data_IF_553897158096
#
_entry.id   IF_553897158096
#
_cell.length_a   1.000
_cell.length_b   1.000
_cell.length_c   1.000
_cell.angle_alpha   90.00
_cell.angle_beta   90.00
_cell.angle_gamma   90.00
#
_symmetry.space_group_name_H-M   'P 1'
#
loop_
_entity.id
_entity.type
_entity.pdbx_description
1 polymer ?
#
# COMPACT_ATOMS: atom_id res chain seq x y z
N UNK A 1 15.86 22.53 -5.10
CA UNK A 1 14.64 22.08 -5.28
C UNK A 1 15.28 20.64 -5.07
N UNK A 2 13.94 19.47 -3.96
CA UNK A 2 14.16 18.54 -3.76
C UNK A 2 13.67 17.61 -4.86
N UNK A 3 14.21 16.69 -5.63
CA UNK A 3 13.47 15.14 -6.28
C UNK A 3 12.57 14.41 -5.35
N UNK A 4 11.49 14.66 -6.18
CA UNK A 4 10.28 13.86 -5.36
C UNK A 4 10.88 11.86 -5.35
N UNK A 5 10.08 11.99 -4.33
CA UNK A 5 10.65 10.31 -3.78
C UNK A 5 9.91 9.85 -4.44
N UNK A 6 9.06 9.78 -5.49
CA UNK A 6 8.93 8.96 -6.63
C UNK A 6 7.30 9.38 -7.09
N UNK A 7 6.19 8.64 -7.86
CA UNK A 7 4.82 8.45 -8.27
C UNK A 7 4.55 7.41 -7.35
N UNK A 8 2.92 7.66 -6.71
CA UNK A 8 2.34 7.16 -5.73
C UNK A 8 1.21 6.60 -6.54
N UNK A 9 0.69 5.51 -6.28
CA UNK A 9 -1.19 5.46 -6.31
C UNK A 9 -1.56 4.60 -4.89
N UNK A 10 -3.12 5.07 -4.72
CA UNK A 10 -3.61 4.77 -3.38
C UNK A 10 -4.65 3.73 -4.00
N UNK A 11 -5.12 2.32 -3.53
CA UNK A 11 -6.32 1.63 -3.58
C UNK A 11 -6.60 1.33 -1.88
N UNK A 12 -7.86 2.19 -1.78
CA UNK A 12 -8.61 2.13 -1.04
C UNK A 12 -9.55 1.11 -0.96
N UNK A 13 -9.40 -0.32 0.06
CA UNK A 13 -10.10 -0.99 -0.34
C UNK A 13 -12.02 -1.25 0.49
N UNK A 14 -12.88 -1.42 0.28
CA UNK A 14 -14.12 -0.98 1.01
C UNK A 14 -15.21 -1.33 0.45
N UNK A 15 -15.99 -1.93 1.23
CA UNK A 15 -17.60 -2.13 1.08
C UNK A 15 -18.56 -0.72 0.97
N UNK A 16 -18.17 0.54 1.47
CA UNK A 16 -18.34 1.10 1.64
C UNK A 16 -19.53 2.44 0.55
N UNK A 17 -19.27 1.85 -0.76
CA UNK A 17 -19.02 2.83 -1.94
C UNK A 17 -20.11 3.42 -2.43
N UNK A 18 -21.23 2.20 -1.77
CA UNK A 18 -22.73 2.57 -2.11
C UNK A 18 -23.31 3.83 -1.39
N UNK A 19 -22.61 4.04 -0.45
CA UNK A 19 -23.24 5.56 0.43
C UNK A 19 -22.64 6.58 0.19
N UNK A 20 -21.34 7.18 -0.85
CA UNK A 20 -21.18 7.76 -1.57
C UNK A 20 -19.58 8.43 -0.71
N UNK A 21 -19.33 7.45 0.55
CA UNK A 21 -18.58 8.07 1.71
C UNK A 21 -17.39 6.68 1.50
N UNK A 22 -16.33 7.03 0.45
CA UNK A 22 -16.04 6.06 -0.08
C UNK A 22 -14.87 4.81 0.54
N UNK A 23 -14.19 5.96 1.88
CA UNK A 23 -13.08 4.85 2.55
C UNK A 23 -13.11 5.45 3.93
N UNK A 24 -14.04 6.49 4.45
CA UNK A 24 -13.88 6.68 5.59
C UNK A 24 -12.68 7.73 5.85
N UNK A 25 -12.21 8.70 5.08
CA UNK A 25 -10.79 9.49 4.38
C UNK A 25 -9.55 8.16 5.01
N UNK A 26 -9.44 7.14 4.48
CA UNK A 26 -8.46 6.51 4.44
C UNK A 26 -7.65 6.96 3.60
N UNK A 27 -8.32 6.74 2.16
CA UNK A 27 -7.39 7.54 1.01
C UNK A 27 -7.00 8.88 1.08
N UNK A 28 -7.82 9.51 1.59
CA UNK A 28 -7.13 11.14 1.97
C UNK A 28 -5.37 11.21 2.78
N UNK A 29 -6.52 10.49 4.10
CA UNK A 29 -5.16 10.31 4.90
C UNK A 29 -3.66 9.70 4.51
N UNK A 30 -3.88 8.65 3.77
CA UNK A 30 -2.72 7.89 2.71
C UNK A 30 -1.99 9.04 1.99
N UNK A 31 -3.17 9.64 1.26
CA UNK A 31 -2.40 11.00 0.21
C UNK A 31 -1.70 11.93 1.40
N UNK A 32 -2.16 12.54 1.82
CA UNK A 32 -1.63 13.64 3.32
C UNK A 32 0.08 12.61 3.32
N UNK A 33 0.10 11.83 4.31
CA UNK A 33 1.32 11.04 4.40
C UNK A 33 2.11 11.05 3.35
N UNK A 34 1.90 10.28 2.24
CA UNK A 34 2.81 10.32 1.23
C UNK A 34 3.21 11.84 0.46
N UNK A 35 2.15 12.82 0.63
CA UNK A 35 2.85 14.04 0.26
C UNK A 35 4.02 14.93 0.61
N UNK A 36 3.51 15.05 2.44
CA UNK A 36 4.39 14.92 3.09
C UNK A 36 5.99 14.74 3.27
N UNK A 37 5.90 13.51 2.66
CA UNK A 37 7.14 12.21 2.13
C UNK A 37 7.55 13.09 0.94
N UNK A 38 6.86 13.69 0.20
CA UNK A 38 7.55 13.99 -1.36
C UNK A 38 7.38 13.45 -1.87
N UNK A 39 6.06 12.64 -1.85
CA UNK A 39 5.68 11.41 -3.25
C UNK A 39 4.81 12.61 -3.96
N UNK A 40 4.45 12.39 -4.99
CA UNK A 40 3.53 13.02 -6.28
C UNK A 40 2.22 11.76 -5.96
N UNK A 41 1.66 12.18 -5.55
CA UNK A 41 0.28 10.98 -5.76
C UNK A 41 -0.34 11.38 -7.07
N UNK A 42 -0.71 10.47 -7.83
CA UNK A 42 -0.99 10.23 -9.17
C UNK A 42 -2.73 10.22 -8.74
N UNK A 43 -3.35 9.57 -8.02
CA UNK A 43 -4.39 9.06 -7.48
C UNK A 43 -5.11 8.21 -6.81
N UNK A 44 -6.23 8.05 -6.01
CA UNK A 44 -6.52 7.40 -4.97
C UNK A 44 -7.81 6.72 -5.67
N UNK A 45 -8.00 5.36 -6.26
CA UNK A 45 -8.92 4.39 -6.37
C UNK A 45 -9.81 3.82 -5.14
N UNK A 46 -10.61 3.84 -4.86
CA UNK A 46 -11.70 3.08 -4.16
C UNK A 46 -12.76 1.65 -4.93
N UNK A 47 -12.19 0.80 -4.09
CA UNK A 47 -12.99 -0.38 -4.63
C UNK A 47 -13.18 -1.08 -4.17
N UNK A 48 -14.38 -2.45 -4.17
CA UNK A 48 -14.59 -3.53 -3.14
C UNK A 48 -13.74 -3.99 -3.09
N UNK A 49 -14.17 -4.69 -2.12
CA UNK A 49 -13.44 -6.23 -1.21
C UNK A 49 -14.05 -7.31 -2.41
N UNK A 50 -13.05 -7.18 -3.59
CA UNK A 50 -13.29 -8.17 -4.60
C UNK A 50 -11.87 -7.91 -5.53
N UNK A 51 -11.61 -9.51 -5.84
CA UNK A 51 -10.53 -9.80 -6.50
C UNK A 51 -10.92 -8.96 -7.88
N UNK A 52 -11.48 -8.87 -8.71
CA UNK A 52 -11.67 -8.38 -9.77
C UNK A 52 -11.20 -6.61 -9.76
N UNK A 53 -11.59 -6.44 -8.65
CA UNK A 53 -11.35 -4.78 -8.72
C UNK A 53 -10.19 -4.11 -7.86
N UNK A 54 -9.80 -5.21 -7.16
CA UNK A 54 -8.49 -4.49 -6.50
C UNK A 54 -7.23 -5.42 -7.49
N UNK A 55 -7.71 -6.16 -8.34
CA UNK A 55 -6.44 -6.91 -9.46
C UNK A 55 -6.52 -5.96 -10.19
N UNK A 56 -7.76 -5.49 -10.92
CA UNK A 56 -7.31 -4.13 -11.65
C UNK A 56 -6.69 -2.78 -11.48
N UNK A 57 -7.22 -2.41 -10.11
CA UNK A 57 -6.32 -1.28 -10.06
C UNK A 57 -5.06 -1.28 -9.54
N UNK A 58 -4.91 -2.63 -9.24
CA UNK A 58 -2.91 -3.11 -9.28
C UNK A 58 -2.37 -2.70 -10.34
N UNK A 59 -3.08 -3.27 -11.67
CA UNK A 59 -2.37 -3.69 -12.87
C UNK A 59 -2.34 -2.15 -13.69
N UNK A 60 -3.08 -1.16 -12.89
CA UNK A 60 -3.22 -0.13 -13.48
C UNK A 60 -1.96 0.25 -13.15
N UNK A 61 -2.02 0.94 -11.65
CA UNK A 61 -0.77 1.43 -11.00
C UNK A 61 0.63 0.59 -11.63
N UNK A 62 0.56 -0.30 -12.25
CA UNK A 62 1.66 -1.15 -12.73
C UNK A 62 2.39 -0.98 -14.15
N UNK A 63 1.42 -0.80 -14.78
CA UNK A 63 0.93 -0.58 -16.16
C UNK A 63 1.49 0.57 -16.26
N UNK A 64 1.01 1.92 -15.48
CA UNK A 64 1.33 3.33 -15.33
C UNK A 64 2.87 3.28 -14.91
N UNK A 65 3.89 2.56 -14.25
CA UNK A 65 4.50 2.69 -13.69
C UNK A 65 5.36 3.48 -12.92
N UNK A 66 4.25 3.38 -11.53
CA UNK A 66 3.76 4.40 -10.74
C UNK A 66 5.15 3.61 -9.79
N UNK A 67 5.75 4.25 -8.83
CA UNK A 67 6.55 3.67 -8.21
C UNK A 67 6.91 3.00 -6.95
N UNK A 68 5.39 3.49 -6.30
CA UNK A 68 4.33 3.05 -5.24
C UNK A 68 3.31 2.56 -5.12
N UNK A 69 2.34 1.64 -4.52
CA UNK A 69 0.91 1.39 -5.08
C UNK A 69 1.03 0.97 -2.98
N UNK A 70 0.10 1.87 -2.62
CA UNK A 70 -0.31 1.12 -1.28
C UNK A 70 -1.85 1.60 -1.37
N UNK A 71 -2.09 -0.34 -0.78
CA UNK A 71 -3.47 -0.35 -0.52
C UNK A 71 -3.82 -0.17 0.85
N UNK A 72 -5.23 0.12 0.97
CA UNK A 72 -5.80 0.46 2.58
C UNK A 72 -6.76 -0.61 2.69
N UNK A 73 -6.68 -1.33 4.37
CA UNK A 73 -7.73 -2.59 4.24
C UNK A 73 -8.08 -3.87 3.47
N UNK A 74 -8.74 -4.51 3.78
CA UNK A 74 -8.95 -5.94 2.86
C UNK A 74 -8.25 -6.79 3.87
N UNK A 75 -7.02 -6.56 4.83
CA UNK A 75 -6.20 -7.47 5.15
C UNK A 75 -5.83 -8.26 6.36
N UNK A 76 -7.22 -8.28 6.70
CA UNK A 76 -7.75 -9.44 8.22
C UNK A 76 -8.00 -10.62 7.58
N UNK A 77 -9.05 -11.43 8.33
CA UNK A 77 -9.30 -12.91 8.39
C UNK A 77 -10.38 -13.42 7.77
N UNK A 78 -11.47 -12.26 7.50
CA UNK A 78 -13.02 -12.86 6.95
C UNK A 78 -12.93 -13.30 5.52
N UNK A 79 -13.62 -14.19 5.06
CA UNK A 79 -13.49 -14.29 3.70
C UNK A 79 -13.46 -13.26 2.68
N UNK A 80 -14.25 -11.67 3.21
CA UNK A 80 -14.10 -10.16 2.55
C UNK A 80 -12.43 -9.72 2.04
N UNK A 81 -11.99 -10.34 3.01
CA UNK A 81 -10.69 -9.49 3.26
C UNK A 81 -9.51 -10.50 2.57
N UNK A 82 -9.54 -10.03 1.07
CA UNK A 82 -8.86 -10.99 0.05
C UNK A 82 -7.60 -9.95 -0.87
N UNK A 83 -7.64 -8.63 -0.18
CA UNK A 83 -6.69 -8.07 -0.73
C UNK A 83 -5.09 -8.69 -0.61
N UNK A 84 -4.10 -9.31 0.86
CA UNK A 84 -3.26 -10.00 0.53
C UNK A 84 -3.24 -11.08 -0.62
N UNK A 85 -4.07 -11.87 -0.74
CA UNK A 85 -4.08 -12.77 -2.01
C UNK A 85 -3.67 -12.53 -3.39
N UNK A 86 -4.60 -11.19 -3.52
CA UNK A 86 -4.81 -10.84 -4.75
C UNK A 86 -3.57 -10.04 -5.17
N UNK A 87 -2.68 -9.01 -3.83
CA UNK A 87 -1.89 -8.91 -4.39
C UNK A 87 -0.73 -9.65 -4.21
N UNK A 88 -0.36 -10.91 -3.84
CA UNK A 88 0.36 -12.31 -3.82
C UNK A 88 0.55 -12.44 -5.48
N UNK A 89 -0.45 -12.64 -6.16
CA UNK A 89 -0.77 -12.84 -7.26
C UNK A 89 0.27 -12.30 -8.07
N UNK A 90 0.17 -10.52 -7.86
CA UNK A 90 0.47 -9.60 -9.02
C UNK A 90 1.99 -8.93 -8.98
N UNK A 91 2.63 -9.34 -7.54
CA UNK A 91 4.09 -9.48 -7.14
C UNK A 91 4.36 -10.37 -7.81
N UNK A 92 6.10 -10.07 -8.23
CA UNK A 92 6.96 -10.68 -8.91
C UNK A 92 8.04 -11.29 -7.75
N UNK A 93 8.33 -10.36 -6.83
CA UNK A 93 8.98 -10.37 -6.18
C UNK A 93 8.52 -10.12 -4.12
N UNK A 94 8.57 -11.19 -3.60
CA UNK A 94 8.20 -10.65 -1.96
C UNK A 94 9.12 -9.93 -1.68
N UNK A 95 9.02 -9.15 -0.17
CA UNK A 95 9.78 -8.67 0.11
C UNK A 95 9.17 -8.37 2.05
N UNK A 96 9.24 -10.05 2.36
CA UNK A 96 8.53 -10.17 3.71
C UNK A 96 9.23 -9.17 5.15
N UNK A 97 10.23 -9.01 4.94
CA UNK A 97 11.14 -8.44 5.99
C UNK A 97 10.43 -6.73 5.50
N UNK A 98 9.66 -6.47 4.86
CA UNK A 98 9.11 -4.78 5.24
C UNK A 98 7.22 -5.36 5.75
N UNK A 99 6.75 -6.52 5.36
CA UNK A 99 5.62 -6.71 5.58
C UNK A 99 5.47 -7.08 7.59
N UNK A 100 6.74 -7.72 7.80
CA UNK A 100 7.36 -7.85 9.04
C UNK A 100 7.13 -6.75 9.84
N UNK A 101 8.02 -5.69 9.02
CA UNK A 101 8.43 -4.49 9.83
C UNK A 101 7.28 -3.45 10.31
N UNK A 102 6.10 -3.88 8.62
CA UNK A 102 4.54 -2.91 9.37
C UNK A 102 3.72 -3.71 10.78
N UNK A 103 4.51 -5.48 10.84
CA UNK A 103 3.55 -5.74 11.89
C UNK A 103 4.13 -5.57 13.06
N UNK A 104 5.54 -5.63 13.11
CA UNK A 104 6.23 -5.23 14.80
C UNK A 104 6.45 -4.05 15.08
N UNK A 105 6.12 -2.97 14.15
CA UNK A 105 5.83 -1.37 14.35
C UNK A 105 4.63 -1.37 14.94
N UNK A 106 3.46 -2.24 14.80
CA UNK A 106 2.47 -2.18 15.01
C UNK A 106 1.85 -2.63 15.95
N UNK A 107 2.58 -3.77 16.65
CA UNK A 107 3.09 -4.08 17.76
C UNK A 107 3.25 -3.42 19.17
N UNK A 108 4.49 -2.50 18.76
CA UNK A 108 4.74 -1.45 19.21
C UNK A 108 3.78 -0.54 19.65
N UNK A 109 3.12 -0.29 18.71
CA UNK A 109 2.30 1.25 18.83
C UNK A 109 1.00 0.61 19.66
N UNK A 110 0.61 -0.97 19.71
CA UNK A 110 -0.24 -1.02 20.02
C UNK A 110 -1.86 -1.14 19.42
N UNK A 111 -1.25 -1.52 17.67
CA UNK A 111 -1.95 -1.19 16.87
C UNK A 111 -2.28 -2.97 16.49
N UNK A 112 -3.87 -3.34 17.26
CA UNK A 112 -4.10 -4.61 17.22
C UNK A 112 -4.26 -5.06 15.85
N UNK A 113 -4.92 -4.45 14.58
CA UNK A 113 -5.25 -4.50 13.55
C UNK A 113 -3.83 -4.43 12.43
N UNK A 114 -3.18 -3.62 12.95
CA UNK A 114 -1.74 -3.91 11.80
C UNK A 114 -1.07 -5.51 12.37
N UNK A 115 -0.91 -5.44 14.01
CA UNK A 115 -0.36 -6.74 14.07
C UNK A 115 -0.96 -7.94 13.68
N UNK A 116 -2.18 -8.12 13.30
CA UNK A 116 -3.25 -9.34 13.17
C UNK A 116 -2.97 -9.12 11.34
N UNK A 117 -2.19 -8.60 10.95
CA UNK A 117 -2.43 -8.20 9.27
C UNK A 117 -2.06 -9.40 8.38
N UNK A 118 -2.27 -9.76 7.65
CA UNK A 118 -2.12 -10.72 6.64
C UNK A 118 -1.44 -10.01 4.76
N UNK A 119 -1.38 -8.69 5.75
CA UNK A 119 -0.29 -8.03 4.61
C UNK A 119 0.28 -8.46 3.78
N UNK A 120 0.83 -8.18 2.42
CA UNK A 120 2.57 -8.56 1.74
C UNK A 120 2.59 -7.78 1.17
N UNK A 121 4.02 -7.30 1.04
CA UNK A 121 4.80 -6.39 0.43
C UNK A 121 5.69 -7.19 -0.45
N UNK A 122 5.56 -6.42 -1.90
CA UNK A 122 6.65 -6.81 -2.66
C UNK A 122 6.87 -5.69 -3.81
N UNK A 123 7.82 -6.33 -5.00
CA UNK A 123 8.30 -5.62 -6.29
C UNK A 123 6.96 -5.76 -7.90
N UNK A 124 6.16 -5.15 -8.11
CA UNK A 124 6.22 -5.82 -9.47
C UNK A 124 6.66 -5.04 -10.24
N UNK A 125 7.15 -5.45 -11.19
CA UNK A 125 8.17 -4.63 -12.40
C UNK A 125 9.18 -3.84 -11.98
N UNK A 126 8.82 -3.00 -11.62
CA UNK A 126 9.80 -1.29 -10.91
C UNK A 126 8.75 -0.86 -9.80
N UNK A 127 7.66 -1.52 -9.58
CA UNK A 127 6.80 -0.53 -8.87
C UNK A 127 6.53 -1.67 -7.17
N UNK A 128 6.74 -0.84 -6.30
CA UNK A 128 6.93 -1.60 -4.78
C UNK A 128 5.40 -1.70 -4.35
N UNK A 129 4.84 -2.48 -4.11
CA UNK A 129 3.10 -2.76 -3.54
C UNK A 129 3.46 -3.22 -2.17
N UNK A 130 2.53 -2.56 -1.23
CA UNK A 130 2.46 -2.43 0.56
C UNK A 130 1.14 -2.47 0.82
N UNK A 131 0.72 -3.48 1.18
CA UNK A 131 -1.09 -3.49 2.07
C UNK A 131 -0.61 -3.09 3.60
N UNK A 132 -1.40 -2.06 3.56
CA UNK A 132 -1.57 -1.72 5.24
C UNK A 132 -3.19 -1.61 5.74
N UNK A 133 -3.33 -1.77 6.92
CA UNK A 133 -4.41 -2.19 7.42
C UNK A 133 -5.04 -1.16 7.40
N UNK A 134 -6.20 -1.18 7.98
CA UNK A 134 -7.20 -0.40 6.96
C UNK A 134 -7.86 1.31 8.10
N UNK A 135 -7.39 0.51 9.76
CA UNK A 135 -7.76 1.71 10.92
C UNK A 135 -6.90 2.71 10.56
N UNK A 136 -7.66 3.95 11.30
CA UNK A 136 -6.39 5.27 10.92
C UNK A 136 -5.23 5.47 11.76
N UNK A 137 -5.59 4.70 12.58
CA UNK A 137 -3.78 4.20 13.46
C UNK A 137 -2.77 3.17 13.19
N UNK A 138 -3.28 2.27 12.03
CA UNK A 138 -2.44 1.41 11.42
C UNK A 138 -2.06 2.12 10.28
N UNK A 139 -2.70 3.15 9.78
CA UNK A 139 -2.61 4.00 8.80
C UNK A 139 -1.05 4.91 9.13
N UNK A 140 -1.18 5.84 9.82
CA UNK A 140 -0.18 6.66 10.60
C UNK A 140 0.95 5.63 11.36
N UNK A 141 0.90 4.65 11.56
CA UNK A 141 2.00 3.96 12.32
C UNK A 141 2.67 2.88 11.17
N UNK A 142 2.23 2.49 9.81
CA UNK A 142 2.52 1.94 8.75
C UNK A 142 2.67 2.33 7.79
N UNK A 143 2.84 3.53 7.61
CA UNK A 143 3.22 4.99 6.61
C UNK A 143 4.62 5.33 7.12
N UNK A 144 4.61 5.42 8.29
CA UNK A 144 5.54 6.08 9.24
C UNK A 144 6.46 5.38 8.92
N UNK A 145 6.31 3.30 8.96
CA UNK A 145 7.74 2.53 9.14
C UNK A 145 7.99 2.39 7.30
N UNK A 146 6.92 2.33 6.68
CA UNK A 146 6.64 2.13 5.11
C UNK A 146 7.89 2.60 4.32
N UNK A 147 7.80 4.20 4.39
CA UNK A 147 7.91 5.14 3.75
C UNK A 147 9.83 5.29 3.56
N UNK A 148 10.27 5.02 4.37
CA UNK A 148 11.50 4.88 4.65
C UNK A 148 11.89 3.83 3.71
N UNK A 149 11.64 2.12 3.93
CA UNK A 149 11.91 1.59 3.57
C UNK A 149 11.25 1.25 2.12
N UNK A 150 10.36 1.68 1.83
CA UNK A 150 9.84 2.05 0.28
C UNK A 150 10.80 2.79 -0.76
N UNK A 151 11.09 3.57 -0.17
CA UNK A 151 11.93 4.96 -0.46
C UNK A 151 13.22 4.44 -0.96
N UNK A 152 13.72 3.41 -0.05
CA UNK A 152 15.21 3.06 -0.26
C UNK A 152 15.43 1.64 -1.60
N UNK A 153 13.98 0.76 -1.56
CA UNK A 153 13.93 0.19 -2.53
C UNK A 153 13.19 0.85 -3.57
N UNK A 154 12.70 1.66 -4.05
CA UNK A 154 12.71 2.25 -4.80
C UNK A 154 14.02 2.77 -5.67
N UNK A 155 14.68 3.65 -5.09
CA UNK A 155 16.17 3.87 -5.15
C UNK A 155 17.31 3.23 -5.80
N UNK A 156 16.98 1.92 -5.32
CA UNK A 156 17.75 0.31 -5.84
C UNK A 156 16.86 -0.01 -6.95
N UNK A 157 15.64 0.40 -7.38
CA UNK A 157 14.83 -0.35 -8.41
C UNK A 157 15.37 0.65 -9.58
N UNK A 158 15.53 1.38 -9.40
CA UNK A 158 16.01 3.00 -10.18
C UNK A 158 17.22 2.97 -10.64
N UNK A 159 18.18 2.13 -9.68
CA UNK A 159 19.53 2.39 -9.93
C UNK A 159 20.12 1.42 -11.40
N UNK A 160 21.00 2.30 -12.65
CA UNK A 160 21.13 1.33 -13.60
C UNK A 160 22.28 0.85 -13.56
N UNK A 161 23.32 0.51 -12.53
CA UNK A 161 24.06 -0.08 -12.08
C UNK A 161 23.99 -1.70 -11.47
N UNK A 162 22.84 -1.28 -10.95
CA UNK A 162 22.66 -2.63 -10.10
C UNK A 162 21.83 -3.32 -11.10
N UNK A 163 20.88 -2.81 -11.81
CA UNK A 163 20.02 -3.46 -12.80
C UNK A 163 20.72 -4.78 -13.76
#
# INVERSE_FOLDING_TARGET
>A
MTTPAGRALIVSVTDDLVHGDNDHGAGALVTELLVEAGFVVDGSLAVPSESVGIRSALNTGVIGGVDLIVTVGGTGVTPRDVTPDVTAEVIDRGLPGIAEALRWSGMAAGVTDAVVSRGVVGVSGSTVIANVAGSRAAIRDGLATLIPLARHTIDELSDPVMG
#
